data_IF_921817827424
#
_entry.id   IF_921817827424
#
_cell.length_a   1.000
_cell.length_b   1.000
_cell.length_c   1.000
_cell.angle_alpha   90.00
_cell.angle_beta   90.00
_cell.angle_gamma   90.00
#
_symmetry.space_group_name_H-M   'P 1'
#
loop_
_entity.id
_entity.type
_entity.pdbx_description
1 polymer ?
#
# COMPACT_ATOMS: atom_id res chain seq x y z
N UNK A 1 -20.00 0.34 7.42
CA UNK A 1 -19.91 1.46 6.18
C UNK A 1 -19.70 0.72 4.46
N UNK A 2 -20.34 0.24 3.57
CA UNK A 2 -19.69 -0.10 2.07
C UNK A 2 -19.34 1.04 1.58
N UNK A 3 -18.05 1.28 1.08
CA UNK A 3 -17.43 1.81 0.09
C UNK A 3 -18.02 2.07 -0.84
N UNK A 4 -19.17 2.67 -1.20
CA UNK A 4 -19.97 2.80 -2.98
C UNK A 4 -18.98 2.72 -3.62
N UNK A 5 -19.11 1.53 -4.30
CA UNK A 5 -18.20 1.78 -6.04
C UNK A 5 -19.22 2.50 -7.04
N UNK A 6 -18.65 3.78 -7.40
CA UNK A 6 -19.40 4.69 -8.42
C UNK A 6 -18.97 3.67 -9.54
N UNK A 7 -19.69 3.91 -10.56
CA UNK A 7 -19.50 3.28 -11.57
C UNK A 7 -18.74 4.37 -12.63
N UNK A 8 -17.48 4.73 -12.86
CA UNK A 8 -16.15 5.10 -13.38
C UNK A 8 -16.78 4.83 -15.12
N UNK A 9 -17.31 5.45 -16.01
CA UNK A 9 -17.83 5.06 -17.69
C UNK A 9 -16.86 4.62 -18.14
N UNK A 10 -16.43 3.50 -18.75
CA UNK A 10 -15.72 2.39 -19.32
C UNK A 10 -14.89 2.91 -20.66
N UNK A 11 -14.25 3.76 -20.76
CA UNK A 11 -13.50 4.45 -22.21
C UNK A 11 -11.95 4.67 -21.73
N UNK A 12 -10.74 3.70 -21.70
CA UNK A 12 -9.92 3.95 -21.42
C UNK A 12 -9.30 3.59 -19.87
N UNK A 13 -10.17 2.67 -18.90
CA UNK A 13 -9.30 2.52 -17.61
C UNK A 13 -7.51 1.71 -17.77
N UNK A 14 -7.91 0.54 -19.10
CA UNK A 14 -6.61 -0.20 -19.51
C UNK A 14 -4.96 0.68 -19.09
N UNK A 15 -5.11 1.68 -20.15
CA UNK A 15 -4.29 2.44 -20.48
C UNK A 15 -3.23 3.49 -19.13
N UNK A 16 -4.36 3.51 -18.52
CA UNK A 16 -4.16 4.72 -17.43
C UNK A 16 -3.28 3.91 -16.39
N UNK A 17 -3.20 2.47 -16.16
CA UNK A 17 -2.88 1.75 -15.07
C UNK A 17 -1.33 1.34 -15.47
N UNK A 18 -1.46 0.50 -16.63
CA UNK A 18 -0.04 0.44 -17.11
C UNK A 18 1.25 1.21 -17.53
N UNK A 19 0.73 2.71 -17.27
CA UNK A 19 1.88 3.91 -17.47
C UNK A 19 2.51 3.55 -15.89
N UNK A 20 1.53 3.86 -14.41
CA UNK A 20 1.87 4.05 -13.28
C UNK A 20 2.55 3.40 -12.31
N UNK A 21 2.86 2.21 -12.50
CA UNK A 21 3.81 0.99 -12.00
C UNK A 21 4.93 -0.11 -12.88
N UNK A 22 5.71 0.56 -13.27
CA UNK A 22 7.14 -0.32 -13.86
C UNK A 22 7.47 -1.72 -13.32
N UNK A 23 6.48 -2.55 -12.33
CA UNK A 23 6.36 -3.57 -11.88
C UNK A 23 5.61 -4.67 -12.93
N UNK A 24 6.05 -5.46 -13.24
CA UNK A 24 4.84 -7.03 -13.78
C UNK A 24 4.41 -7.47 -12.57
N UNK A 25 2.96 -7.27 -12.81
CA UNK A 25 2.16 -8.08 -11.16
C UNK A 25 1.27 -8.86 -12.73
N UNK A 26 0.63 -9.71 -12.61
CA UNK A 26 -0.43 -11.11 -12.75
C UNK A 26 -1.62 -10.34 -13.59
N UNK A 27 -2.20 -8.98 -12.32
CA UNK A 27 -3.04 -8.13 -12.86
C UNK A 27 -2.63 -7.01 -13.94
N UNK A 28 -1.46 -6.74 -14.11
CA UNK A 28 -0.71 -5.60 -15.14
C UNK A 28 -1.02 -6.76 -16.29
N UNK A 29 -0.48 -7.66 -16.67
CA UNK A 29 -0.62 -8.74 -17.43
C UNK A 29 -1.93 -9.35 -18.30
N UNK A 30 -3.03 -9.30 -16.90
CA UNK A 30 -4.41 -9.36 -17.43
C UNK A 30 -4.80 -9.01 -17.95
N UNK A 31 -4.77 -7.62 -17.64
CA UNK A 31 -4.88 -5.56 -18.94
C UNK A 31 -4.35 -6.15 -19.66
N UNK A 32 -3.18 -6.14 -20.29
CA UNK A 32 -2.49 -6.23 -21.48
C UNK A 32 -2.85 -7.43 -22.52
N UNK A 33 -3.53 -8.37 -21.70
CA UNK A 33 -4.21 -9.84 -22.59
C UNK A 33 -5.71 -9.68 -22.91
N UNK A 34 -6.02 -8.72 -22.41
CA UNK A 34 -7.50 -8.26 -22.33
C UNK A 34 -8.07 -8.03 -23.39
N UNK A 35 -9.09 -8.57 -24.39
CA UNK A 35 -8.53 -8.39 -26.04
C UNK A 35 -9.40 -7.64 -26.05
N UNK A 36 -9.37 -6.48 -27.32
CA UNK A 36 -10.05 -5.81 -27.70
C UNK A 36 -11.08 -6.06 -28.90
N UNK A 37 -10.72 -7.38 -29.51
CA UNK A 37 -11.09 -8.27 -30.70
C UNK A 37 -12.61 -8.62 -31.31
N UNK A 38 -13.22 -9.07 -29.80
CA UNK A 38 -14.84 -8.63 -29.81
C UNK A 38 -15.41 -7.29 -30.04
N UNK A 39 -15.26 -6.36 -30.18
CA UNK A 39 -15.79 -5.27 -30.15
C UNK A 39 -15.59 -4.69 -31.51
N UNK A 40 -14.85 -5.62 -32.11
CA UNK A 40 -14.71 -5.44 -33.88
C UNK A 40 -14.79 -5.95 -34.36
N UNK A 41 -15.27 -7.14 -34.07
CA UNK A 41 -15.83 -8.58 -34.68
C UNK A 41 -17.84 -8.43 -34.46
N UNK A 42 -17.78 -7.58 -33.09
CA UNK A 42 -19.52 -7.36 -33.25
C UNK A 42 -19.49 -6.59 -34.25
N UNK A 43 -18.89 -5.33 -34.29
CA UNK A 43 -18.96 -3.62 -35.14
C UNK A 43 -19.07 -4.37 -36.55
N UNK A 44 -18.24 -5.34 -36.76
CA UNK A 44 -18.48 -6.10 -38.55
C UNK A 44 -19.97 -6.66 -38.54
N UNK A 45 -19.96 -7.30 -37.58
CA UNK A 45 -21.59 -8.06 -37.81
C UNK A 45 -22.80 -6.93 -37.69
N UNK A 46 -22.69 -6.01 -37.48
CA UNK A 46 -23.65 -5.31 -37.60
C UNK A 46 -23.90 -4.45 -38.58
N UNK A 47 -22.24 -3.76 -39.18
CA UNK A 47 -22.09 -3.18 -40.28
C UNK A 47 -22.77 -4.30 -41.48
N UNK A 48 -22.66 -5.62 -41.43
CA UNK A 48 -22.78 -6.73 -42.62
C UNK A 48 -24.11 -6.62 -42.33
N UNK A 49 -25.32 -6.93 -41.14
CA UNK A 49 -26.28 -7.07 -41.11
C UNK A 49 -27.28 -5.50 -41.48
N UNK A 50 -26.86 -4.73 -41.59
CA UNK A 50 -26.89 -3.15 -41.96
C UNK A 50 -27.35 -3.16 -43.22
N UNK A 51 -26.46 -3.36 -44.16
CA UNK A 51 -26.32 -3.45 -45.55
C UNK A 51 -27.03 -4.44 -46.28
N UNK A 52 -26.71 -5.92 -45.65
CA UNK A 52 -28.16 -6.77 -45.56
C UNK A 52 -29.41 -6.27 -45.93
N UNK A 53 -29.47 -5.33 -44.47
CA UNK A 53 -31.17 -4.69 -44.61
C UNK A 53 -31.25 -3.70 -45.38
N UNK A 54 -30.09 -2.89 -45.88
CA UNK A 54 -30.43 -1.57 -47.21
C UNK A 54 -30.64 -2.61 -48.26
N UNK A 55 -29.74 -3.42 -48.88
CA UNK A 55 -30.05 -4.44 -49.87
C UNK A 55 -31.88 -4.94 -50.41
N UNK A 56 -32.13 -4.97 -49.31
CA UNK A 56 -33.47 -6.09 -48.94
C UNK A 56 -34.29 -4.42 -49.26
N UNK A 57 -34.17 -3.66 -48.55
CA UNK A 57 -35.02 -2.38 -48.35
C UNK A 57 -35.22 -1.58 -49.44
N UNK A 58 -33.82 -1.06 -49.91
CA UNK A 58 -33.73 -0.20 -51.22
C UNK A 58 -33.48 -0.39 -52.62
N UNK A 59 -32.33 -1.98 -52.78
CA UNK A 59 -32.12 -2.44 -53.86
C UNK A 59 -33.01 -3.33 -54.31
N UNK A 60 -34.17 -3.71 -53.96
CA UNK A 60 -35.06 -4.51 -54.21
C UNK A 60 -34.17 -6.49 -54.54
N UNK A 61 -32.72 -6.58 -53.87
CA UNK A 61 -32.11 -7.62 -54.57
C UNK A 61 -32.63 -8.88 -54.29
N UNK A 62 -32.17 -10.18 -54.87
CA UNK A 62 -32.53 -11.28 -54.78
C UNK A 62 -31.87 -11.45 -53.42
N UNK A 63 -32.89 -11.54 -52.24
CA UNK A 63 -32.74 -12.48 -50.83
C UNK A 63 -31.61 -13.75 -50.94
N UNK A 64 -30.21 -13.15 -51.07
CA UNK A 64 -29.41 -14.59 -50.22
C UNK A 64 -29.30 -14.97 -49.20
N UNK A 65 -30.27 -16.33 -48.78
CA UNK A 65 -30.65 -17.11 -47.49
C UNK A 65 -29.39 -17.30 -47.10
N UNK A 66 -28.77 -17.89 -47.88
CA UNK A 66 -27.43 -18.24 -47.70
C UNK A 66 -26.01 -17.77 -46.86
N UNK A 67 -26.25 -16.32 -47.28
CA UNK A 67 -25.64 -15.07 -46.50
C UNK A 67 -26.04 -14.50 -44.72
N UNK A 68 -27.56 -14.99 -44.88
CA UNK A 68 -27.98 -14.61 -43.35
C UNK A 68 -27.69 -15.94 -42.83
N UNK A 69 -27.51 -16.92 -43.32
CA UNK A 69 -27.04 -18.12 -42.17
C UNK A 69 -25.79 -18.24 -41.85
N UNK A 70 -24.83 -17.38 -43.15
CA UNK A 70 -23.67 -17.24 -42.36
C UNK A 70 -23.26 -16.47 -41.25
N UNK A 71 -23.96 -15.41 -41.58
CA UNK A 71 -24.37 -14.06 -40.24
C UNK A 71 -24.85 -14.45 -39.04
N UNK A 72 -25.78 -15.22 -39.01
CA UNK A 72 -26.39 -15.94 -37.74
C UNK A 72 -25.48 -17.15 -37.24
N UNK A 73 -24.74 -17.90 -38.38
CA UNK A 73 -23.59 -18.13 -37.20
C UNK A 73 -22.46 -18.01 -36.74
N UNK A 74 -21.93 -17.01 -37.51
CA UNK A 74 -20.95 -16.01 -37.00
C UNK A 74 -21.44 -15.11 -35.99
N UNK A 75 -22.55 -14.99 -35.86
CA UNK A 75 -23.21 -14.46 -33.96
C UNK A 75 -23.69 -15.17 -33.08
N UNK A 76 -23.61 -16.48 -33.45
CA UNK A 76 -23.73 -17.65 -32.09
C UNK A 76 -22.11 -17.48 -31.79
N UNK A 77 -21.17 -17.60 -32.78
CA UNK A 77 -19.80 -18.44 -32.29
C UNK A 77 -19.12 -17.00 -32.07
N UNK A 78 -19.53 -15.97 -32.20
CA UNK A 78 -18.64 -14.46 -31.28
C UNK A 78 -19.43 -14.51 -29.82
N UNK A 79 -20.91 -15.31 -30.03
CA UNK A 79 -21.05 -15.03 -28.37
C UNK A 79 -20.90 -16.07 -27.59
N UNK A 80 -20.76 -17.25 -28.09
CA UNK A 80 -20.08 -18.29 -27.37
C UNK A 80 -18.50 -18.04 -26.74
N UNK A 81 -17.49 -17.52 -28.17
CA UNK A 81 -16.71 -16.51 -26.96
C UNK A 81 -16.58 -15.66 -26.19
N UNK A 82 -17.74 -14.67 -26.14
CA UNK A 82 -18.01 -13.39 -25.47
C UNK A 82 -18.21 -14.27 -23.97
N UNK A 83 -19.02 -14.90 -23.67
CA UNK A 83 -19.07 -15.90 -22.61
C UNK A 83 -18.19 -16.57 -22.21
N UNK A 84 -17.65 -17.48 -22.90
CA UNK A 84 -16.28 -17.88 -22.18
C UNK A 84 -14.75 -17.19 -21.64
N UNK A 85 -14.74 -15.88 -22.47
CA UNK A 85 -14.15 -15.04 -21.78
C UNK A 85 -14.31 -14.22 -21.02
N UNK A 86 -16.13 -14.16 -20.31
CA UNK A 86 -16.36 -13.56 -19.58
C UNK A 86 -16.56 -14.23 -18.48
N UNK A 87 -16.81 -15.59 -18.63
CA UNK A 87 -16.42 -16.77 -17.50
C UNK A 87 -15.24 -16.70 -16.88
N UNK A 88 -13.61 -16.71 -17.94
CA UNK A 88 -12.40 -16.24 -17.65
C UNK A 88 -12.22 -15.25 -16.58
N UNK A 89 -12.47 -14.18 -16.80
CA UNK A 89 -12.25 -12.81 -16.10
C UNK A 89 -13.36 -12.72 -15.32
N UNK A 90 -14.62 -13.36 -14.97
CA UNK A 90 -14.72 -13.59 -13.65
C UNK A 90 -14.31 -14.74 -12.98
N UNK A 91 -13.95 -15.80 -13.35
CA UNK A 91 -12.63 -16.61 -12.32
C UNK A 91 -11.66 -16.07 -12.12
N UNK A 92 -11.00 -15.12 -12.71
CA UNK A 92 -9.59 -14.52 -12.48
C UNK A 92 -10.23 -13.28 -11.18
N UNK A 93 -10.98 -12.76 -11.68
CA UNK A 93 -11.37 -11.72 -10.39
C UNK A 93 -11.79 -12.38 -8.95
N UNK A 94 -11.80 -13.40 -8.54
CA UNK A 94 -11.85 -13.89 -7.34
C UNK A 94 -10.18 -14.22 -7.02
N UNK A 95 -9.37 -14.96 -7.83
CA UNK A 95 -7.66 -14.70 -7.37
C UNK A 95 -7.18 -13.43 -7.42
N UNK A 96 -8.04 -11.95 -7.84
CA UNK A 96 -7.16 -10.74 -7.84
C UNK A 96 -8.03 -10.53 -6.46
N UNK A 97 -9.11 -10.82 -5.82
CA UNK A 97 -9.96 -10.06 -5.02
C UNK A 97 -8.81 -10.70 -3.54
N UNK A 98 -8.86 -11.88 -4.05
CA UNK A 98 -7.88 -12.64 -2.35
C UNK A 98 -6.29 -12.26 -2.12
N UNK A 99 -5.86 -11.55 -3.74
CA UNK A 99 -4.56 -11.08 -3.57
C UNK A 99 -4.17 -10.13 -3.32
N UNK A 100 -5.37 -8.98 -3.39
CA UNK A 100 -5.59 -7.59 -2.88
C UNK A 100 -5.50 -7.66 -1.68
N UNK A 101 -6.58 -8.51 -0.72
CA UNK A 101 -6.82 -8.70 0.59
C UNK A 101 -5.69 -8.95 1.17
N UNK A 102 -4.94 -10.28 0.55
CA UNK A 102 -4.30 -10.66 1.31
C UNK A 102 -2.63 -9.28 1.61
N UNK A 103 -2.77 -8.62 0.70
CA UNK A 103 -1.50 -7.31 0.40
C UNK A 103 -2.15 -6.05 1.27
N UNK A 104 -3.31 -5.90 1.30
CA UNK A 104 -4.00 -5.09 1.93
C UNK A 104 -3.54 -5.26 3.67
N UNK A 105 -3.99 -6.54 3.89
CA UNK A 105 -4.01 -7.47 5.40
C UNK A 105 -2.40 -7.05 5.93
N UNK A 106 -1.41 -7.42 5.14
CA UNK A 106 0.00 -7.26 5.19
C UNK A 106 -0.13 -5.87 5.34
N UNK A 107 -0.40 -4.54 4.26
CA UNK A 107 0.08 -3.13 4.90
C UNK A 107 -0.24 -2.85 5.91
N UNK A 108 -1.72 -3.43 6.31
CA UNK A 108 -2.61 -2.87 7.57
C UNK A 108 -1.56 -3.33 8.72
N UNK A 109 -1.32 -4.45 8.73
CA UNK A 109 -0.15 -5.21 9.73
C UNK A 109 1.21 -4.47 9.58
N UNK A 110 1.33 -4.09 9.16
CA UNK A 110 3.08 -3.08 8.91
C UNK A 110 2.42 -1.88 9.71
N UNK A 111 1.74 -1.02 9.64
CA UNK A 111 1.06 0.28 10.02
C UNK A 111 1.09 -0.30 11.55
N UNK A 112 0.19 -1.16 11.82
CA UNK A 112 0.03 -1.31 13.22
C UNK A 112 1.11 -1.66 13.95
N UNK A 113 2.15 -2.14 13.38
CA UNK A 113 3.34 -2.66 13.78
C UNK A 113 3.80 -1.34 14.23
N UNK A 114 4.50 -0.42 12.78
CA UNK A 114 5.13 1.12 13.13
C UNK A 114 4.39 1.93 14.25
N UNK A 115 3.08 2.10 14.03
CA UNK A 115 2.38 2.88 15.38
C UNK A 115 2.66 2.23 16.65
N UNK A 116 2.62 0.86 16.92
CA UNK A 116 2.59 0.29 18.00
C UNK A 116 4.77 0.59 18.35
N UNK A 117 5.45 0.94 17.17
CA UNK A 117 6.58 1.37 17.67
C UNK A 117 7.00 2.63 17.99
N UNK A 118 6.55 3.67 17.46
CA UNK A 118 6.45 4.98 17.92
C UNK A 118 5.71 5.32 19.04
N UNK A 119 4.36 4.37 19.90
CA UNK A 119 4.12 4.93 20.83
C UNK A 119 5.77 4.41 21.73
N UNK A 120 5.84 3.08 21.63
CA UNK A 120 7.13 2.53 22.17
C UNK A 120 8.10 3.67 22.87
N UNK A 121 8.65 4.10 21.76
CA UNK A 121 9.75 5.45 21.84
C UNK A 121 9.64 6.66 22.67
N UNK A 122 8.29 6.90 22.05
CA UNK A 122 7.21 8.07 23.24
C UNK A 122 7.58 7.89 24.83
N UNK A 123 6.81 6.57 24.59
CA UNK A 123 7.55 5.91 26.64
C UNK A 123 8.31 5.88 27.00
N UNK A 124 9.36 5.40 26.35
CA UNK A 124 10.96 5.07 26.59
C UNK A 124 11.63 6.54 26.60
N UNK A 125 11.13 7.35 26.56
CA UNK A 125 11.46 8.79 25.93
C UNK A 125 11.02 9.51 27.61
N UNK A 126 9.47 9.17 27.55
CA UNK A 126 9.05 9.90 28.52
C UNK A 126 9.74 9.40 30.29
N UNK A 127 10.28 7.62 30.37
CA UNK A 127 10.42 7.25 31.12
C UNK A 127 12.28 7.57 31.49
N UNK A 128 12.63 7.59 30.63
CA UNK A 128 14.22 8.20 30.80
C UNK A 128 14.14 10.09 31.36
N UNK A 129 13.20 10.67 30.90
CA UNK A 129 13.06 12.18 31.30
C UNK A 129 13.34 11.83 32.65
N UNK A 130 12.19 10.49 33.28
CA UNK A 130 11.98 10.77 34.85
C UNK A 130 13.01 9.99 35.37
N UNK A 131 13.53 9.60 34.87
CA UNK A 131 15.03 8.75 35.58
C UNK A 131 16.05 9.75 35.77
N UNK A 132 16.56 10.24 34.74
CA UNK A 132 16.79 12.21 34.54
C UNK A 132 16.89 13.06 35.47
N UNK A 133 15.51 12.91 35.77
CA UNK A 133 14.74 13.89 36.90
C UNK A 133 15.38 13.05 38.83
N UNK A 134 14.96 12.59 38.21
CA UNK A 134 15.13 11.53 39.81
C UNK A 134 17.49 11.34 40.11
N UNK A 135 17.77 11.47 39.40
CA UNK A 135 19.32 11.42 39.19
C UNK A 135 19.94 12.59 39.21
N UNK A 136 19.22 13.64 38.58
CA UNK A 136 19.49 15.07 39.17
C UNK A 136 19.09 15.02 40.36
N UNK A 137 17.94 14.77 41.10
CA UNK A 137 18.08 15.13 42.60
C UNK A 137 18.97 14.12 43.63
N UNK A 138 18.85 13.24 43.49
CA UNK A 138 20.10 12.35 44.15
C UNK A 138 21.52 12.80 44.24
N UNK A 139 21.86 13.34 42.69
CA UNK A 139 23.46 13.47 42.40
C UNK A 139 23.73 14.68 43.92
N UNK A 140 23.36 15.65 44.38
CA UNK A 140 23.80 16.25 45.40
C UNK A 140 23.82 15.79 46.63
N UNK A 141 23.40 14.22 46.74
CA UNK A 141 22.88 13.39 48.22
C UNK A 141 24.22 12.62 48.11
N UNK A 142 24.53 12.28 47.01
CA UNK A 142 25.92 11.36 46.75
C UNK A 142 26.79 12.10 46.97
N UNK A 143 26.96 13.39 46.54
CA UNK A 143 28.43 13.91 46.51
C UNK A 143 28.45 14.40 48.30
N UNK A 144 27.51 15.22 48.48
CA UNK A 144 27.25 15.39 50.41
C UNK A 144 27.82 13.95 51.02
N UNK A 145 27.49 13.03 50.86
CA UNK A 145 27.69 11.41 51.75
C UNK A 145 29.00 11.08 51.02
N UNK A 146 29.73 11.17 49.89
CA UNK A 146 31.03 10.76 49.56
C UNK A 146 31.68 12.10 50.35
N UNK A 147 31.58 13.08 50.60
CA UNK A 147 32.63 14.19 51.18
C UNK A 147 32.82 14.14 52.43
N UNK A 148 31.58 13.58 53.59
CA UNK A 148 31.56 13.12 54.78
C UNK A 148 32.32 11.47 54.79
N UNK A 149 31.86 10.79 53.83
CA UNK A 149 33.13 9.47 53.46
C UNK A 149 34.44 9.76 53.94
N UNK A 150 34.87 10.72 52.81
CA UNK A 150 36.39 10.89 53.05
C UNK A 150 36.82 11.77 54.33
N UNK A 151 36.22 12.54 54.96
CA UNK A 151 36.76 13.11 56.10
C UNK A 151 36.81 11.98 57.21
N UNK A 152 36.05 10.57 57.08
CA UNK A 152 35.75 9.49 58.15
C UNK A 152 36.83 8.57 58.09
N UNK A 153 36.89 8.35 56.61
CA UNK A 153 38.48 7.39 56.57
C UNK A 153 39.03 7.94 55.54
N UNK A 154 40.11 8.98 56.16
CA UNK A 154 41.33 9.31 55.39
C UNK A 154 42.31 8.32 54.92
N UNK A 155 42.74 7.23 55.39
CA UNK A 155 43.97 6.06 55.01
C UNK A 155 43.22 5.43 53.99
N UNK A 156 42.55 5.27 53.25
CA UNK A 156 42.01 4.27 52.18
C UNK A 156 42.49 5.46 50.58
N UNK A 157 43.22 6.28 50.22
CA UNK A 157 42.97 7.06 49.15
C UNK A 157 44.65 6.33 48.31
N UNK A 158 43.89 5.39 47.77
CA UNK A 158 44.09 5.39 46.36
C UNK A 158 43.41 5.77 45.21
N UNK A 159 44.27 6.39 43.83
CA UNK A 159 43.93 7.80 43.48
C UNK A 159 42.18 7.02 42.53
N UNK A 160 41.19 7.45 43.08
CA UNK A 160 39.89 6.76 42.22
C UNK A 160 39.13 8.84 42.01
N UNK A 161 39.93 9.45 41.57
CA UNK A 161 39.00 10.69 41.23
C UNK A 161 38.53 11.08 40.10
N UNK A 162 38.60 10.00 39.13
CA UNK A 162 38.18 10.01 37.50
C UNK A 162 36.97 9.51 37.21
N UNK A 163 36.00 9.70 38.78
CA UNK A 163 35.05 9.05 38.17
C UNK A 163 33.84 9.67 38.22
N UNK A 164 34.18 10.52 39.68
CA UNK A 164 33.36 11.77 40.64
C UNK A 164 33.63 12.94 39.51
N UNK A 165 34.60 13.18 38.92
CA UNK A 165 34.92 14.35 38.18
C UNK A 165 33.61 14.24 36.87
N UNK A 166 33.96 13.12 36.41
CA UNK A 166 33.03 12.46 35.34
C UNK A 166 31.45 12.61 35.50
N UNK A 167 30.74 12.48 37.18
CA UNK A 167 29.61 12.48 36.87
C UNK A 167 29.33 13.72 37.30
N UNK A 168 29.83 14.85 38.11
CA UNK A 168 29.94 16.20 37.98
C UNK A 168 29.96 16.65 36.58
N UNK A 169 30.25 16.66 35.78
CA UNK A 169 30.43 16.86 34.32
C UNK A 169 29.22 16.35 33.36
N UNK A 170 28.82 15.53 33.56
CA UNK A 170 28.07 14.82 32.79
C UNK A 170 26.27 15.33 33.74
N UNK A 171 26.59 15.95 34.47
CA UNK A 171 25.11 16.85 35.06
C UNK A 171 25.23 18.31 34.66
N UNK A 172 26.71 19.12 34.78
CA UNK A 172 26.59 20.21 34.15
C UNK A 172 26.22 20.38 32.52
N UNK A 173 27.20 19.66 31.61
CA UNK A 173 26.72 19.43 30.24
C UNK A 173 25.20 18.98 29.65
N UNK A 174 24.84 18.08 30.70
CA UNK A 174 23.06 18.01 30.61
C UNK A 174 22.28 19.14 31.01
N UNK A 175 22.80 19.90 31.64
CA UNK A 175 21.81 21.50 31.85
C UNK A 175 21.97 22.69 30.53
N UNK A 176 23.14 22.39 30.10
CA UNK A 176 22.95 23.30 28.54
C UNK A 176 22.62 22.83 27.53
N UNK A 177 22.52 21.58 26.89
CA UNK A 177 21.41 20.96 25.55
C UNK A 177 19.81 20.83 26.16
N UNK A 178 19.73 21.28 27.30
CA UNK A 178 17.81 21.45 27.19
C UNK A 178 17.57 23.03 27.67
N UNK A 179 18.57 24.13 27.08
CA UNK A 179 18.21 25.24 26.66
C UNK A 179 18.30 25.64 25.28
N UNK A 180 18.33 24.41 24.27
CA UNK A 180 18.84 25.00 22.67
C UNK A 180 17.77 24.35 21.94
N UNK A 181 16.88 23.70 22.50
CA UNK A 181 15.68 22.87 21.51
C UNK A 181 14.50 23.27 22.36
N UNK A 182 14.52 24.81 22.31
CA UNK A 182 12.56 25.50 22.14
C UNK A 182 12.95 26.30 21.41
#
# INVERSE_FOLDING_TARGET
>A
MPFGRRPTFHRNICTKMLLAEGRESPFTEHCRNFEKSYRTEVQRLKDEVQEMHKDLTKHHSLINTDTMDEILERSLFIDEQIASQYSAVQTQRAVFEEMWDVTFQRVTNEQEIYEAQLHDLLQLKQENSYLTTIARQIGPYILSIAKVKERLEPRFQKPENDCIDTVVKICEDSAMTTEQNR
#
